data_IF_244027808688
#
_entry.id   IF_244027808688
#
_cell.length_a   1.000
_cell.length_b   1.000
_cell.length_c   1.000
_cell.angle_alpha   90.00
_cell.angle_beta   90.00
_cell.angle_gamma   90.00
#
_symmetry.space_group_name_H-M   'P 1'
#
loop_
_entity.id
_entity.type
_entity.pdbx_description
1 polymer ?
#
# COMPACT_ATOMS: atom_id res chain seq x y z
N UNK A 1 -10.85 -11.66 -7.38
CA UNK A 1 -9.90 -12.22 -7.10
C UNK A 1 -8.34 -11.62 -7.07
N UNK A 2 -8.26 -11.45 -8.14
CA UNK A 2 -6.59 -10.99 -8.80
C UNK A 2 -6.27 -9.90 -7.72
N UNK A 3 -6.90 -8.72 -7.82
CA UNK A 3 -6.73 -7.45 -6.70
C UNK A 3 -6.81 -8.15 -5.47
N UNK A 4 -7.37 -9.17 -4.64
CA UNK A 4 -7.64 -9.15 -3.30
C UNK A 4 -5.96 -9.79 -3.11
N UNK A 5 -5.68 -10.68 -4.35
CA UNK A 5 -4.42 -11.76 -4.57
C UNK A 5 -3.29 -10.47 -4.13
N UNK A 6 -3.34 -9.35 -4.95
CA UNK A 6 -2.04 -8.84 -4.81
C UNK A 6 -2.33 -7.81 -3.64
N UNK A 7 -3.46 -7.75 -3.43
CA UNK A 7 -3.84 -6.57 -1.57
C UNK A 7 -2.45 -7.53 -0.68
N UNK A 8 -3.65 -8.87 -0.57
CA UNK A 8 -2.80 -9.71 0.71
C UNK A 8 -1.32 -9.65 0.67
N UNK A 9 -0.79 -10.35 -0.89
CA UNK A 9 1.20 -10.58 -1.41
C UNK A 9 1.83 -9.37 -0.31
N UNK A 10 1.36 -7.88 -1.31
CA UNK A 10 1.99 -6.63 -0.52
C UNK A 10 1.65 -6.58 0.28
N UNK A 11 0.90 -6.62 1.13
CA UNK A 11 0.59 -6.34 2.80
C UNK A 11 1.65 -7.29 3.53
N UNK A 12 1.62 -8.57 3.11
CA UNK A 12 2.61 -8.94 3.49
C UNK A 12 4.24 -8.59 3.31
N UNK A 13 4.53 -8.24 1.83
CA UNK A 13 5.87 -8.31 1.53
C UNK A 13 5.93 -6.62 2.54
N UNK A 14 5.00 -6.18 2.65
CA UNK A 14 5.32 -4.61 3.02
C UNK A 14 5.25 -4.63 4.65
N UNK A 15 4.28 -5.94 5.75
CA UNK A 15 4.96 -5.91 6.61
C UNK A 15 6.73 -6.09 6.77
N UNK A 16 6.67 -7.35 6.32
CA UNK A 16 8.34 -7.28 6.31
C UNK A 16 9.70 -6.67 5.93
N UNK A 17 8.91 -6.06 4.75
CA UNK A 17 9.94 -4.07 4.62
C UNK A 17 9.51 -3.58 5.76
N UNK A 18 8.69 -3.07 6.42
CA UNK A 18 8.59 -2.40 7.37
C UNK A 18 9.76 -2.92 9.41
N UNK A 19 9.24 -4.28 9.18
CA UNK A 19 10.51 -5.47 10.14
C UNK A 19 11.47 -5.12 9.64
N UNK A 20 11.69 -5.24 8.78
CA UNK A 20 12.93 -5.12 8.42
C UNK A 20 14.01 -3.59 8.61
N UNK A 21 12.90 -2.22 8.02
CA UNK A 21 13.99 -1.09 7.88
C UNK A 21 13.57 -0.73 9.22
N UNK A 22 12.66 -1.03 9.97
CA UNK A 22 12.03 0.08 11.56
C UNK A 22 12.66 -0.60 12.52
N UNK A 23 13.04 -2.32 12.43
CA UNK A 23 13.77 -3.14 13.59
C UNK A 23 12.55 -3.13 14.72
N UNK A 24 11.17 -3.18 14.67
CA UNK A 24 10.05 -3.08 15.44
C UNK A 24 9.08 -4.23 15.37
N UNK A 25 9.53 -5.37 16.65
CA UNK A 25 8.54 -6.83 16.46
C UNK A 25 6.97 -6.55 16.16
N UNK A 26 6.66 -4.92 16.71
CA UNK A 26 5.24 -4.78 15.88
C UNK A 26 4.82 -4.07 15.04
N UNK A 27 5.18 -4.39 13.91
CA UNK A 27 5.22 -3.38 12.61
C UNK A 27 3.26 -3.13 11.73
N UNK A 28 2.70 -2.42 12.99
CA UNK A 28 1.46 -2.52 12.37
C UNK A 28 0.77 -2.51 13.59
N UNK A 29 -1.24 -2.43 13.55
CA UNK A 29 -1.98 -2.57 14.22
C UNK A 29 -2.37 -4.28 14.36
N UNK A 30 -2.35 -5.15 13.00
CA UNK A 30 -3.33 -6.20 13.17
C UNK A 30 -2.12 -6.89 13.89
N UNK A 31 -2.45 -7.95 14.14
CA UNK A 31 -1.81 -9.08 14.77
C UNK A 31 -1.46 -10.15 13.85
N UNK A 32 -1.60 -10.19 12.78
CA UNK A 32 -1.32 -11.02 10.96
C UNK A 32 -0.27 -10.38 10.64
N UNK A 33 0.66 -10.43 10.11
CA UNK A 33 1.93 -10.38 9.45
C UNK A 33 1.16 -9.84 8.22
N UNK A 34 1.02 -8.57 7.95
CA UNK A 34 0.18 -7.78 7.35
C UNK A 34 0.06 -6.14 7.40
N UNK A 35 0.20 -5.13 6.40
CA UNK A 35 0.37 -3.91 6.34
C UNK A 35 -0.34 -3.21 6.03
N UNK A 36 -1.61 -3.25 5.25
CA UNK A 36 -3.06 -3.15 4.53
C UNK A 36 -2.66 -1.93 3.53
N UNK A 37 -1.27 -0.83 4.52
CA UNK A 37 -1.68 0.08 3.56
C UNK A 37 -0.48 -0.11 2.18
N UNK A 38 0.45 -0.97 2.45
CA UNK A 38 0.78 -1.45 1.01
C UNK A 38 -0.09 -1.93 0.23
N UNK A 39 -0.82 -2.88 0.68
CA UNK A 39 -2.38 -3.85 -0.11
C UNK A 39 -3.26 -2.68 -0.94
N UNK A 40 -3.22 -1.76 -0.09
CA UNK A 40 -4.65 -0.55 -0.95
C UNK A 40 -3.99 0.37 -1.63
N UNK A 41 -2.59 0.91 -1.55
CA UNK A 41 -1.20 1.75 -2.24
C UNK A 41 -1.13 0.62 -3.56
N UNK A 42 -0.85 -0.35 -3.84
CA UNK A 42 -0.63 -1.62 -4.85
C UNK A 42 -2.02 -1.75 -5.35
N UNK A 43 -3.14 -2.07 -4.75
CA UNK A 43 -4.30 -2.13 -5.62
C UNK A 43 -4.61 -0.29 -6.59
N UNK A 44 -4.54 0.83 -5.61
CA UNK A 44 -4.54 2.04 -6.51
C UNK A 44 -3.18 2.30 -7.72
N UNK A 45 -2.15 1.81 -7.34
CA UNK A 45 -1.37 2.05 -8.39
C UNK A 45 -1.78 1.06 -9.65
N UNK A 46 -2.18 0.18 -9.89
CA UNK A 46 -2.88 -0.93 -10.56
C UNK A 46 -3.82 -0.37 -11.74
N UNK A 47 -5.11 0.22 -10.43
CA UNK A 47 -6.00 1.19 -10.88
C UNK A 47 -5.77 2.39 -12.52
N UNK A 48 -4.51 3.01 -11.49
CA UNK A 48 -3.78 3.81 -12.25
C UNK A 48 -3.46 3.79 -12.98
N UNK A 49 -2.73 3.11 -13.32
CA UNK A 49 -1.91 2.13 -14.39
C UNK A 49 -2.76 2.01 -15.87
N UNK A 50 -4.07 0.97 -15.57
CA UNK A 50 -5.18 0.67 -15.79
C UNK A 50 -5.72 1.78 -16.78
N UNK A 51 -6.03 2.82 -16.24
CA UNK A 51 -6.44 4.24 -16.66
C UNK A 51 -5.65 4.75 -17.65
N UNK A 52 -4.57 4.85 -17.17
CA UNK A 52 -3.06 5.70 -18.00
C UNK A 52 -3.40 4.76 -19.44
N UNK A 53 -3.13 3.26 -19.34
CA UNK A 53 -2.91 2.44 -20.62
C UNK A 53 -4.20 2.56 -21.79
N UNK A 54 -5.66 3.19 -21.22
CA UNK A 54 -6.35 3.27 -21.79
C UNK A 54 -5.97 4.91 -23.40
N UNK A 55 -5.37 5.71 -22.65
CA UNK A 55 -4.70 6.85 -23.37
C UNK A 55 -3.69 6.09 -24.50
N UNK A 56 -3.44 6.24 -26.27
CA UNK A 56 -2.86 6.57 -26.93
C UNK A 56 -1.60 7.38 -26.67
N UNK A 57 -0.91 7.67 -25.62
CA UNK A 57 0.07 8.47 -25.15
C UNK A 57 1.66 7.48 -25.26
N UNK A 58 2.81 7.91 -25.58
CA UNK A 58 4.09 7.67 -25.78
C UNK A 58 4.18 6.60 -24.29
N UNK A 59 5.41 5.82 -24.16
CA UNK A 59 5.77 5.65 -22.90
C UNK A 59 6.39 6.45 -22.25
N UNK A 60 6.72 7.16 -22.10
CA UNK A 60 7.76 8.66 -21.39
C UNK A 60 6.49 9.11 -20.55
N UNK A 61 5.19 9.43 -21.32
CA UNK A 61 4.27 10.70 -20.67
C UNK A 61 3.13 8.98 -19.54
N UNK A 62 3.34 8.05 -20.09
CA UNK A 62 2.86 7.07 -19.26
C UNK A 62 3.74 7.04 -18.10
N UNK A 63 4.84 6.85 -18.13
CA UNK A 63 5.49 6.78 -16.79
C UNK A 63 5.50 8.00 -15.76
N UNK A 64 5.53 9.12 -16.61
CA UNK A 64 5.30 10.50 -16.03
C UNK A 64 3.85 10.77 -14.86
N UNK A 65 2.48 10.52 -15.76
CA UNK A 65 1.41 10.14 -15.51
C UNK A 65 1.70 9.33 -14.82
N UNK A 66 1.99 7.80 -14.10
CA UNK A 66 2.27 7.41 -13.48
C UNK A 66 2.82 7.91 -12.20
N UNK A 67 4.13 8.45 -11.79
CA UNK A 67 4.28 8.86 -10.92
C UNK A 67 3.60 9.92 -10.68
N UNK A 68 3.25 10.99 -11.24
CA UNK A 68 2.67 12.21 -10.90
C UNK A 68 1.33 11.99 -10.39
N UNK A 69 0.71 10.80 -10.58
CA UNK A 69 -1.05 10.98 -9.91
C UNK A 69 -0.59 9.66 -8.88
N UNK A 70 0.25 8.77 -8.99
CA UNK A 70 0.55 7.89 -7.60
C UNK A 70 1.07 8.69 -6.89
N UNK A 71 1.94 9.77 -6.86
CA UNK A 71 2.24 10.36 -5.93
C UNK A 71 1.30 11.28 -5.06
N UNK A 72 0.47 11.68 -5.78
CA UNK A 72 -0.57 12.59 -4.82
C UNK A 72 -1.66 11.72 -4.24
N UNK A 73 -2.02 10.48 -5.15
CA UNK A 73 -3.10 10.17 -4.57
C UNK A 73 -2.50 9.44 -3.54
N UNK A 74 -1.53 8.40 -3.46
CA UNK A 74 -0.97 8.16 -1.95
C UNK A 74 -0.51 8.64 -1.50
N UNK A 75 0.01 9.94 -1.40
CA UNK A 75 -0.13 10.83 -0.26
C UNK A 75 -1.23 11.41 0.74
N UNK A 76 -2.21 11.18 -0.25
CA UNK A 76 -3.63 11.99 0.06
C UNK A 76 -3.98 10.19 1.43
N UNK A 77 -3.47 9.33 0.69
CA UNK A 77 -4.40 7.45 1.40
C UNK A 77 -3.11 7.82 2.50
N UNK A 78 -2.09 7.98 2.07
CA UNK A 78 -1.20 8.06 3.88
C UNK A 78 -1.59 9.03 5.02
N UNK A 79 -1.87 10.01 4.49
CA UNK A 79 -2.33 11.34 5.02
C UNK A 79 -3.82 10.65 6.42
N UNK A 80 -4.73 10.02 5.18
CA UNK A 80 -6.12 9.79 5.44
C UNK A 80 -5.82 8.57 6.37
N UNK A 81 -5.22 7.67 5.92
CA UNK A 81 -4.55 6.39 6.96
C UNK A 81 -3.92 6.83 8.26
N UNK A 82 -3.32 7.83 8.38
CA UNK A 82 -2.41 8.27 9.75
C UNK A 82 -3.67 8.71 10.38
N UNK A 83 -4.34 9.49 10.10
CA UNK A 83 -5.89 10.22 10.82
C UNK A 83 -6.68 9.28 10.98
N UNK A 84 -7.21 8.37 10.44
CA UNK A 84 -7.69 7.05 10.86
C UNK A 84 -7.63 6.69 11.81
N UNK A 85 -5.82 5.97 11.99
CA UNK A 85 -5.50 5.12 12.58
C UNK A 85 -5.27 5.85 14.02
N UNK A 86 -4.82 7.56 14.01
CA UNK A 86 -5.15 8.31 15.37
C UNK A 86 -6.71 7.94 15.91
N UNK A 87 -7.72 8.49 14.98
CA UNK A 87 -8.66 8.36 15.38
C UNK A 87 -9.30 7.14 16.11
N UNK A 88 -9.43 6.03 15.35
CA UNK A 88 -9.91 4.84 15.77
C UNK A 88 -8.94 4.01 16.72
N UNK A 89 -7.71 4.21 17.05
CA UNK A 89 -6.98 3.66 18.02
C UNK A 89 -6.12 4.95 19.25
N UNK A 90 -5.78 5.65 18.75
CA UNK A 90 -5.10 6.78 19.58
C UNK A 90 -3.79 6.72 19.52
N UNK A 91 -3.16 5.47 18.34
CA UNK A 91 -2.01 5.30 17.99
C UNK A 91 -1.19 6.11 16.98
N UNK A 92 -0.23 6.50 16.70
CA UNK A 92 0.77 7.36 15.76
C UNK A 92 1.75 6.03 15.04
N UNK A 93 1.42 5.77 14.25
CA UNK A 93 2.37 4.73 13.86
C UNK A 93 3.71 5.34 13.05
N UNK A 94 3.33 6.23 12.38
CA UNK A 94 4.36 7.68 11.81
C UNK A 94 3.89 8.35 11.94
N UNK A 95 5.39 10.04 11.58
CA UNK A 95 4.98 11.45 11.81
C UNK A 95 5.88 11.87 11.12
N UNK A 96 5.55 12.65 10.20
CA UNK A 96 6.45 13.50 9.51
C UNK A 96 6.44 15.03 9.88
N UNK A 97 5.97 15.13 10.81
CA UNK A 97 6.46 16.77 11.54
C UNK A 97 8.00 17.20 11.31
N UNK A 98 8.88 16.43 11.56
CA UNK A 98 10.26 17.04 11.61
C UNK A 98 10.68 17.11 9.80
N UNK A 99 9.81 16.05 8.76
CA UNK A 99 10.11 16.62 7.47
C UNK A 99 10.30 17.75 6.77
N UNK A 100 10.95 18.12 6.62
CA UNK A 100 11.76 19.67 5.87
C UNK A 100 10.11 20.22 4.91
N UNK A 101 9.46 19.34 3.90
CA UNK A 101 8.25 20.01 3.39
C UNK A 101 6.82 18.83 3.83
N UNK A 102 6.82 18.38 5.17
CA UNK A 102 5.81 18.30 5.49
C UNK A 102 4.63 18.81 5.17
N UNK A 103 3.58 17.83 5.07
CA UNK A 103 1.63 18.18 4.45
C UNK A 103 1.23 18.20 5.71
N UNK A 104 0.93 18.65 6.63
CA UNK A 104 0.12 18.45 7.87
C UNK A 104 1.53 16.91 8.60
N UNK A 105 1.01 15.96 9.52
CA UNK A 105 1.61 15.47 10.48
C UNK A 105 1.78 13.84 9.64
N UNK A 106 0.86 13.52 8.98
CA UNK A 106 1.12 12.04 8.52
C UNK A 106 1.42 11.65 6.65
N UNK A 107 2.14 13.02 6.31
CA UNK A 107 2.56 12.84 4.96
C UNK A 107 3.56 14.12 4.82
N UNK A 108 4.18 13.63 3.59
CA UNK A 108 5.33 14.88 3.26
C UNK A 108 5.87 14.71 1.44
N UNK A 109 5.82 16.20 1.18
CA UNK A 109 6.64 15.94 -0.30
C UNK A 109 7.22 14.78 -0.74
N UNK A 110 8.73 14.90 0.09
CA UNK A 110 9.59 13.72 0.18
C UNK A 110 9.15 12.17 -0.17
N UNK A 111 8.21 11.99 1.05
CA UNK A 111 7.40 10.41 1.04
C UNK A 111 6.78 10.32 0.04
N UNK A 112 6.13 11.05 -0.41
CA UNK A 112 5.33 11.19 -2.02
C UNK A 112 5.75 11.38 -2.84
N UNK A 113 7.34 11.30 -3.31
CA UNK A 113 7.82 11.27 -4.53
C UNK A 113 8.54 9.67 -4.43
N UNK A 114 8.68 9.16 -2.79
CA UNK A 114 9.15 7.84 -2.89
C UNK A 114 8.02 6.76 -3.44
N UNK A 115 6.93 6.91 -3.14
CA UNK A 115 5.48 6.78 -3.35
C UNK A 115 5.83 7.13 -5.26
N UNK A 116 5.77 7.72 -5.40
CA UNK A 116 5.66 7.99 -7.30
C UNK A 116 7.00 7.09 -8.01
N UNK A 117 7.86 6.79 -7.01
CA UNK A 117 9.13 5.80 -7.97
C UNK A 117 8.73 4.56 -7.72
N UNK A 118 8.15 4.61 -6.42
CA UNK A 118 8.09 2.91 -6.15
C UNK A 118 6.64 2.17 -6.93
N UNK A 119 5.55 3.28 -7.43
CA UNK A 119 4.81 2.93 -8.54
C UNK A 119 5.59 2.57 -9.74
N UNK A 120 5.85 3.16 -10.04
CA UNK A 120 7.18 2.90 -11.47
C UNK A 120 7.75 1.59 -11.09
N UNK A 121 8.49 1.14 -10.26
CA UNK A 121 8.80 -0.09 -9.58
C UNK A 121 8.39 -1.33 -9.54
N UNK A 122 6.87 -1.13 -8.76
CA UNK A 122 6.19 -2.10 -8.92
C UNK A 122 5.39 -2.17 -10.43
N UNK A 123 5.02 -1.07 -10.87
CA UNK A 123 4.86 -1.42 -12.72
C UNK A 123 5.11 -2.43 -13.51
N UNK A 124 6.59 -1.97 -13.70
CA UNK A 124 7.53 -2.15 -14.70
C UNK A 124 8.31 -2.94 -13.96
N UNK A 125 9.06 -3.63 -12.50
CA UNK A 125 9.61 -4.42 -12.57
C UNK A 125 8.99 -5.71 -11.67
N UNK A 126 8.05 -5.32 -10.50
CA UNK A 126 7.29 -5.95 -9.45
C UNK A 126 6.56 -6.61 -10.46
N UNK A 127 5.70 -6.45 -10.70
CA UNK A 127 4.27 -6.60 -11.42
C UNK A 127 4.86 -7.64 -12.60
N UNK A 128 5.00 -7.99 -13.48
CA UNK A 128 5.74 -8.64 -14.48
C UNK A 128 6.39 -10.47 -13.51
N UNK A 129 6.82 -10.15 -12.33
CA UNK A 129 7.18 -11.06 -11.77
C UNK A 129 5.97 -11.77 -11.23
N UNK A 130 5.59 -10.46 -10.01
CA UNK A 130 3.83 -11.37 -9.10
C UNK A 130 3.21 -11.73 -10.07
N UNK A 131 2.90 -11.35 -11.36
CA UNK A 131 1.44 -11.83 -12.35
C UNK A 131 1.88 -13.38 -12.36
N UNK A 132 3.00 -13.60 -12.64
CA UNK A 132 3.26 -15.38 -13.24
C UNK A 132 2.31 -16.11 -11.44
N UNK A 133 2.96 -15.42 -10.36
CA UNK A 133 2.73 -16.39 -9.18
C UNK A 133 0.82 -16.10 -8.79
N UNK A 134 0.22 -14.93 -8.81
CA UNK A 134 -0.81 -14.74 -8.63
C UNK A 134 -2.29 -14.91 -9.17
N UNK A 135 -1.75 -15.10 -10.52
CA UNK A 135 -2.35 -15.92 -11.47
C UNK A 135 -2.90 -17.30 -11.06
N UNK A 136 -1.68 -17.95 -10.27
CA UNK A 136 -1.41 -19.57 -10.38
C UNK A 136 -2.60 -19.79 -8.62
N UNK A 137 -2.75 -18.82 -7.87
CA UNK A 137 -3.27 -18.42 -6.39
C UNK A 137 -4.62 -19.03 -6.64
N UNK A 138 -5.46 -20.52 -6.30
CA UNK A 138 -5.99 -21.02 -5.97
C UNK A 138 -7.31 -20.09 -5.46
N UNK A 139 -8.24 -20.12 -6.03
CA UNK A 139 -9.48 -18.75 -5.41
C UNK A 139 -9.59 -19.06 -3.71
N UNK A 140 -9.97 -20.60 -3.46
CA UNK A 140 -9.84 -21.24 -2.04
C UNK A 140 -8.85 -20.52 -1.01
N UNK A 141 -8.05 -20.14 -1.73
CA UNK A 141 -6.62 -19.56 -0.66
C UNK A 141 -6.66 -18.28 -0.44
N UNK A 142 -7.50 -17.04 -1.40
CA UNK A 142 -7.96 -16.02 -1.33
C UNK A 142 -9.41 -15.79 -0.32
N UNK A 143 -9.81 -16.33 -0.62
CA UNK A 143 -11.12 -16.86 0.64
C UNK A 143 -10.34 -16.80 1.94
N UNK A 144 -9.55 -17.75 2.05
CA UNK A 144 -9.05 -17.91 3.56
C UNK A 144 -8.61 -16.90 3.88
N UNK A 145 -7.98 -15.85 3.60
CA UNK A 145 -6.97 -14.81 3.56
C UNK A 145 -7.65 -13.85 3.94
N UNK A 146 -9.39 -13.64 3.28
CA UNK A 146 -10.32 -12.71 3.15
C UNK A 146 -10.47 -13.04 4.63
N UNK A 147 -10.69 -14.31 4.99
CA UNK A 147 -11.56 -14.56 6.22
C UNK A 147 -10.46 -14.46 7.38
N UNK A 148 -9.68 -14.98 7.42
CA UNK A 148 -8.49 -14.61 8.56
C UNK A 148 -8.31 -12.82 8.54
N UNK A 149 -8.18 -12.34 7.78
CA UNK A 149 -7.84 -10.99 7.80
C UNK A 149 -9.58 -10.27 8.02
N UNK A 150 -10.56 -10.48 7.71
CA UNK A 150 -11.71 -10.06 8.61
C UNK A 150 -11.60 -10.16 9.79
N UNK A 151 -11.32 -11.57 10.55
CA UNK A 151 -11.07 -11.91 11.69
C UNK A 151 -10.07 -11.08 12.58
N UNK A 152 -8.87 -11.08 12.10
CA UNK A 152 -7.91 -10.56 12.86
C UNK A 152 -8.18 -8.75 12.79
N UNK A 153 -9.13 -8.17 11.73
CA UNK A 153 -9.45 -6.91 12.03
C UNK A 153 -10.82 -6.48 12.77
N UNK A 154 -11.56 -7.45 12.97
CA UNK A 154 -12.63 -7.45 14.39
C UNK A 154 -11.76 -7.72 15.62
N UNK A 155 -11.10 -8.84 15.79
CA UNK A 155 -10.21 -9.10 17.21
C UNK A 155 -9.64 -7.27 16.87
N UNK A 156 -9.05 -6.84 16.37
CA UNK A 156 -7.90 -5.78 16.62
C UNK A 156 -9.19 -4.86 17.13
N UNK A 157 -10.47 -3.94 16.65
CA UNK A 157 -11.52 -3.33 16.64
C UNK A 157 -12.07 -3.86 18.01
N UNK A 158 -12.03 -5.31 18.17
CA UNK A 158 -12.92 -5.13 19.99
C UNK A 158 -12.07 -5.11 20.72
N UNK A 159 -10.36 -5.08 20.54
CA UNK A 159 -9.60 -4.61 21.38
C UNK A 159 -8.32 -3.58 21.78
N UNK A 160 -9.61 -2.28 21.28
CA UNK A 160 -8.63 -1.04 21.15
C UNK A 160 -8.97 -0.55 22.20
#
# INVERSE_FOLDING_TARGET
>A
MYYFNYFFVMSIIGHFIESFFYSSKDSGILMGYWTPIYGIGTIIILLINKYIDKFKINKIFKIIFLFVLSSITLAIIEAIGGYLIKWIFNLELWDYSNHKFNIGKYTSIEMSLIWGLSSIILIYFIKPLLDKIIKKIPKVITYILIILFIFDLSITLINK
#
